data_IF_900588250030
#
_entry.id   IF_900588250030
#
_cell.length_a   1.000
_cell.length_b   1.000
_cell.length_c   1.000
_cell.angle_alpha   90.00
_cell.angle_beta   90.00
_cell.angle_gamma   90.00
#
_symmetry.space_group_name_H-M   'P 1'
#
loop_
_entity.id
_entity.type
_entity.pdbx_description
1 polymer ?
#
# COMPACT_ATOMS: atom_id res chain seq x y z
N UNK A 1 -44.66 12.21 20.89
CA UNK A 1 -45.13 11.61 19.65
C UNK A 1 -43.80 11.81 18.57
N UNK A 2 -43.29 10.73 18.29
CA UNK A 2 -42.56 10.60 16.91
C UNK A 2 -43.07 11.70 15.87
N UNK A 3 -42.72 12.46 15.15
CA UNK A 3 -42.67 13.53 13.92
C UNK A 3 -43.82 12.45 12.88
N UNK A 4 -43.34 10.96 12.92
CA UNK A 4 -44.00 10.22 11.51
C UNK A 4 -45.18 9.12 12.41
N UNK A 5 -45.83 9.47 12.78
CA UNK A 5 -47.06 8.88 14.16
C UNK A 5 -48.39 9.82 14.11
N UNK A 6 -48.27 10.76 13.56
CA UNK A 6 -49.43 11.96 13.76
C UNK A 6 -50.75 11.00 13.83
N UNK A 7 -50.95 10.08 12.99
CA UNK A 7 -52.39 9.20 12.42
C UNK A 7 -52.27 8.24 14.05
N UNK A 8 -51.59 7.88 14.53
CA UNK A 8 -51.55 6.70 15.71
C UNK A 8 -51.86 7.45 16.79
N UNK A 9 -51.00 8.94 17.17
CA UNK A 9 -51.23 9.66 17.91
C UNK A 9 -52.68 10.31 17.83
N UNK A 10 -53.21 10.85 16.87
CA UNK A 10 -54.60 11.51 16.82
C UNK A 10 -55.70 9.87 17.52
N UNK A 11 -55.60 8.75 16.64
CA UNK A 11 -56.52 7.84 16.87
C UNK A 11 -56.56 7.59 18.62
N UNK A 12 -55.21 7.30 19.41
CA UNK A 12 -55.18 7.42 20.53
C UNK A 12 -55.94 8.21 21.43
N UNK A 13 -55.53 9.61 21.07
CA UNK A 13 -56.14 10.72 21.54
C UNK A 13 -57.88 10.00 21.53
N UNK A 14 -57.96 10.08 20.42
CA UNK A 14 -60.02 9.85 19.64
C UNK A 14 -60.71 8.50 20.81
N UNK A 15 -59.61 7.45 21.08
CA UNK A 15 -59.55 6.41 22.00
C UNK A 15 -60.35 6.52 23.20
N UNK A 16 -59.71 7.32 23.71
CA UNK A 16 -59.54 7.68 25.09
C UNK A 16 -60.52 9.05 25.56
N UNK A 17 -60.99 9.97 24.38
CA UNK A 17 -62.20 10.44 24.28
C UNK A 17 -61.71 11.85 24.36
N UNK A 18 -60.39 11.98 24.53
CA UNK A 18 -60.27 14.09 23.91
C UNK A 18 -60.22 14.26 22.39
N UNK A 19 -61.30 14.28 22.00
CA UNK A 19 -61.00 14.92 20.95
C UNK A 19 -60.62 16.27 20.38
N UNK A 20 -60.29 17.11 21.54
CA UNK A 20 -59.83 18.68 21.15
C UNK A 20 -58.63 18.38 20.92
N UNK A 21 -57.63 17.38 21.49
CA UNK A 21 -56.04 17.06 21.67
C UNK A 21 -56.11 16.50 20.46
N UNK A 22 -56.82 15.58 19.86
CA UNK A 22 -56.56 14.66 18.46
C UNK A 22 -56.72 16.18 17.59
N UNK A 23 -57.94 16.64 17.28
CA UNK A 23 -58.17 18.01 16.63
C UNK A 23 -56.58 18.99 16.63
N UNK A 24 -56.30 19.28 17.63
CA UNK A 24 -54.74 19.84 17.48
C UNK A 24 -54.01 20.01 17.12
N UNK A 25 -53.74 17.81 17.39
CA UNK A 25 -52.49 17.38 16.84
C UNK A 25 -52.68 17.12 15.44
N UNK A 26 -53.82 17.34 15.02
CA UNK A 26 -53.65 17.14 13.57
C UNK A 26 -53.03 18.45 12.73
N UNK A 27 -53.27 19.62 13.86
CA UNK A 27 -52.36 21.31 12.63
C UNK A 27 -51.28 20.95 13.64
N UNK A 28 -50.20 20.45 13.55
CA UNK A 28 -48.86 19.85 13.99
C UNK A 28 -48.24 20.48 12.58
N UNK A 29 -48.77 20.09 11.70
CA UNK A 29 -47.99 20.35 10.03
C UNK A 29 -48.75 21.88 9.41
N UNK A 30 -49.69 22.46 10.59
CA UNK A 30 -50.56 23.75 9.56
C UNK A 30 -49.46 24.89 9.82
N UNK A 31 -49.96 25.70 9.17
CA UNK A 31 -49.30 27.23 8.84
C UNK A 31 -49.65 28.09 9.81
N UNK A 32 -48.52 28.98 9.66
CA UNK A 32 -48.19 29.89 10.99
C UNK A 32 -49.54 30.63 11.34
N UNK A 33 -50.92 31.29 11.10
CA UNK A 33 -52.11 31.56 11.80
C UNK A 33 -52.17 30.23 13.25
N UNK A 34 -52.40 29.68 12.65
CA UNK A 34 -52.78 28.28 13.81
C UNK A 34 -51.86 28.80 14.78
N UNK A 35 -50.34 28.42 14.57
CA UNK A 35 -49.21 28.42 15.66
C UNK A 35 -49.34 29.93 16.41
N UNK A 36 -49.74 31.18 15.59
CA UNK A 36 -49.70 32.05 16.52
C UNK A 36 -50.68 32.19 17.68
N UNK A 37 -52.10 32.09 17.34
CA UNK A 37 -53.12 31.86 18.02
C UNK A 37 -53.34 30.83 19.42
N UNK A 38 -52.28 29.63 18.81
CA UNK A 38 -52.18 28.97 19.85
C UNK A 38 -50.87 29.61 21.10
N UNK A 39 -49.71 29.85 20.36
CA UNK A 39 -48.88 30.92 20.82
C UNK A 39 -49.87 32.11 22.06
N UNK A 40 -50.48 32.65 21.55
CA UNK A 40 -51.61 33.63 22.31
C UNK A 40 -51.93 32.87 23.50
N UNK A 41 -52.57 31.74 23.17
CA UNK A 41 -53.37 30.84 24.26
C UNK A 41 -52.44 31.05 25.14
N UNK A 42 -51.40 30.08 25.15
CA UNK A 42 -50.66 29.96 26.00
C UNK A 42 -50.19 31.06 26.72
N UNK A 43 -49.89 32.15 26.52
CA UNK A 43 -49.15 33.35 26.98
C UNK A 43 -50.58 33.93 27.76
N UNK A 44 -52.13 33.39 27.65
CA UNK A 44 -53.02 33.85 28.05
C UNK A 44 -53.17 32.82 29.82
N UNK A 45 -52.68 31.95 29.44
CA UNK A 45 -52.41 30.97 30.56
C UNK A 45 -51.55 31.19 31.63
N UNK A 46 -51.13 31.63 31.07
CA UNK A 46 -49.72 31.79 31.59
C UNK A 46 -49.91 33.14 32.94
N UNK A 47 -50.59 34.42 32.26
CA UNK A 47 -51.15 35.35 32.59
C UNK A 47 -52.12 35.29 33.94
N UNK A 48 -52.97 34.32 33.07
CA UNK A 48 -54.07 33.62 34.22
C UNK A 48 -53.68 33.17 35.61
N UNK A 49 -52.35 32.49 35.49
CA UNK A 49 -51.62 31.76 36.33
C UNK A 49 -52.75 30.26 36.28
N UNK A 50 -53.53 29.67 35.23
CA UNK A 50 -54.13 28.63 34.66
C UNK A 50 -53.15 27.41 34.50
N UNK A 51 -52.16 27.81 33.99
CA UNK A 51 -51.01 26.90 33.40
C UNK A 51 -50.61 26.31 34.65
N UNK A 52 -50.35 26.55 36.00
CA UNK A 52 -50.02 25.50 37.00
C UNK A 52 -51.27 24.36 37.63
N UNK A 53 -52.58 24.34 37.02
CA UNK A 53 -53.48 23.49 36.69
C UNK A 53 -53.38 22.71 35.88
N UNK A 54 -52.93 22.13 34.74
CA UNK A 54 -52.54 21.81 33.30
C UNK A 54 -51.63 20.85 33.27
N UNK A 55 -51.58 19.68 33.11
CA UNK A 55 -50.52 18.82 33.24
C UNK A 55 -49.57 18.78 32.24
N UNK A 56 -48.08 18.92 32.59
CA UNK A 56 -47.05 19.08 32.24
C UNK A 56 -46.74 19.03 30.19
N UNK A 57 -47.77 17.21 29.89
CA UNK A 57 -47.52 16.75 29.09
C UNK A 57 -48.31 17.70 27.81
N UNK A 58 -49.72 18.17 28.19
CA UNK A 58 -50.60 19.01 27.56
C UNK A 58 -49.71 20.01 27.42
N UNK A 59 -49.14 20.85 27.74
CA UNK A 59 -48.73 21.74 27.85
C UNK A 59 -47.02 21.63 27.10
N UNK A 60 -46.61 20.88 26.77
CA UNK A 60 -45.53 20.36 25.80
C UNK A 60 -46.13 20.30 24.78
N UNK A 61 -47.10 19.65 24.29
CA UNK A 61 -48.12 19.66 22.83
C UNK A 61 -48.95 20.72 22.80
N UNK A 62 -49.00 21.27 23.34
CA UNK A 62 -49.16 22.76 22.72
C UNK A 62 -47.98 23.61 22.48
N UNK A 63 -46.81 23.94 23.06
CA UNK A 63 -45.84 24.32 22.81
C UNK A 63 -45.57 23.90 21.25
N UNK A 64 -45.51 22.17 21.07
CA UNK A 64 -45.41 21.68 19.96
C UNK A 64 -45.83 22.17 18.65
N UNK A 65 -47.11 22.26 18.93
CA UNK A 65 -48.10 22.89 17.74
C UNK A 65 -47.74 24.18 17.66
N UNK A 66 -47.53 25.20 18.52
CA UNK A 66 -47.30 26.77 18.18
C UNK A 66 -45.89 26.64 17.90
N UNK A 67 -44.77 25.47 17.51
CA UNK A 67 -43.77 25.42 16.93
C UNK A 67 -42.48 25.89 18.33
N UNK A 68 -42.99 25.95 19.13
CA UNK A 68 -42.06 26.62 20.16
C UNK A 68 -41.03 25.47 21.23
N UNK A 69 -39.96 25.26 20.90
CA UNK A 69 -39.28 24.73 21.42
C UNK A 69 -39.01 24.78 23.03
N UNK A 70 -39.58 25.69 23.75
CA UNK A 70 -39.36 26.11 25.02
C UNK A 70 -40.58 27.37 25.54
N UNK A 71 -40.82 26.74 26.30
CA UNK A 71 -41.87 27.46 27.05
C UNK A 71 -41.74 27.89 28.92
N UNK A 72 -41.99 29.39 29.10
CA UNK A 72 -41.77 29.29 30.64
C UNK A 72 -43.22 29.02 31.39
N UNK A 73 -43.65 28.08 31.99
CA UNK A 73 -44.81 28.05 33.16
C UNK A 73 -44.93 28.43 34.33
N UNK A 74 -45.15 28.34 35.39
CA UNK A 74 -45.25 28.28 36.45
C UNK A 74 -44.79 27.18 37.14
N UNK A 75 -45.13 26.11 36.59
CA UNK A 75 -44.15 24.85 36.82
C UNK A 75 -42.39 24.83 36.59
N UNK A 76 -42.05 26.02 36.25
CA UNK A 76 -40.86 26.45 35.45
C UNK A 76 -40.90 26.41 34.04
N UNK A 77 -39.05 26.11 33.57
CA UNK A 77 -39.01 26.13 32.18
C UNK A 77 -39.39 24.36 31.47
N UNK A 78 -39.91 24.78 30.93
CA UNK A 78 -40.82 23.57 30.39
C UNK A 78 -40.16 23.32 28.53
N UNK A 79 -38.89 22.35 28.73
CA UNK A 79 -38.38 21.87 27.52
C UNK A 79 -39.35 20.80 26.68
N UNK A 80 -39.61 21.26 25.78
CA UNK A 80 -40.29 20.03 24.88
C UNK A 80 -39.56 19.25 24.23
N UNK A 81 -38.04 19.01 24.30
CA UNK A 81 -37.19 18.28 23.40
C UNK A 81 -36.35 17.37 24.34
N UNK A 82 -37.41 17.57 25.87
CA UNK A 82 -36.33 16.90 26.69
C UNK A 82 -36.87 15.38 26.54
N UNK A 83 -35.55 14.32 26.89
CA UNK A 83 -35.59 13.10 26.35
C UNK A 83 -35.56 12.35 24.70
N UNK A 84 -35.02 13.73 23.85
CA UNK A 84 -35.02 13.32 22.30
C UNK A 84 -33.79 13.26 21.82
N UNK A 85 -33.42 12.35 21.48
CA UNK A 85 -32.28 12.42 20.30
C UNK A 85 -32.38 13.81 19.54
N UNK A 86 -30.93 14.25 19.79
CA UNK A 86 -30.43 15.53 19.41
C UNK A 86 -30.92 15.80 17.63
N UNK A 87 -31.08 14.61 16.86
CA UNK A 87 -31.34 14.29 15.61
C UNK A 87 -33.14 14.68 15.08
N UNK A 88 -34.05 14.98 16.18
CA UNK A 88 -35.44 14.75 16.81
C UNK A 88 -35.57 15.96 17.04
N UNK A 89 -34.54 17.32 17.49
CA UNK A 89 -34.74 18.34 18.44
C UNK A 89 -34.56 19.66 17.49
N UNK A 90 -34.68 19.17 15.85
CA UNK A 90 -34.66 20.51 14.77
C UNK A 90 -35.86 20.88 14.47
N UNK A 91 -36.78 22.36 15.38
CA UNK A 91 -37.62 23.12 15.27
C UNK A 91 -37.25 24.21 14.45
N UNK A 92 -38.20 24.68 13.46
CA UNK A 92 -38.05 25.76 12.67
C UNK A 92 -38.95 25.95 12.00
N UNK A 93 -39.49 27.68 11.61
CA UNK A 93 -40.41 27.73 10.50
C UNK A 93 -40.59 27.20 9.27
N UNK A 94 -41.30 26.54 8.66
CA UNK A 94 -41.65 25.82 7.60
C UNK A 94 -40.76 27.17 6.10
N UNK A 95 -40.48 28.27 6.66
CA UNK A 95 -39.84 29.66 5.70
C UNK A 95 -38.62 29.82 5.76
N UNK A 96 -38.13 28.97 7.05
CA UNK A 96 -36.55 29.19 7.47
C UNK A 96 -35.46 28.00 6.47
N UNK A 97 -34.25 28.23 6.54
CA UNK A 97 -32.95 27.23 5.43
C UNK A 97 -32.87 25.90 6.57
N UNK A 98 -32.26 25.53 6.05
CA UNK A 98 -31.62 24.38 6.60
C UNK A 98 -30.08 25.14 7.68
N UNK A 99 -29.86 25.59 6.98
CA UNK A 99 -28.67 26.91 7.70
C UNK A 99 -29.10 27.80 8.94
N UNK A 100 -30.65 28.54 9.05
CA UNK A 100 -31.15 28.91 9.78
C UNK A 100 -31.52 27.65 11.27
N UNK A 101 -31.91 26.83 10.64
CA UNK A 101 -32.57 25.88 11.58
C UNK A 101 -31.41 25.08 12.41
N UNK A 102 -30.16 25.39 11.62
CA UNK A 102 -28.88 24.49 12.62
C UNK A 102 -28.36 25.16 13.37
N UNK A 103 -28.49 27.55 12.63
CA UNK A 103 -28.02 28.31 13.61
C UNK A 103 -29.11 28.20 15.01
N UNK A 104 -29.98 28.10 14.68
CA UNK A 104 -31.07 28.58 15.92
C UNK A 104 -31.02 27.10 16.87
N UNK A 105 -30.74 25.75 16.50
CA UNK A 105 -30.09 24.40 17.10
C UNK A 105 -29.13 24.83 18.20
N UNK A 106 -27.86 25.12 17.71
CA UNK A 106 -26.24 25.56 17.81
C UNK A 106 -27.03 26.70 18.53
N UNK A 107 -27.62 27.66 19.28
CA UNK A 107 -27.76 28.55 20.16
C UNK A 107 -28.55 27.81 21.34
N UNK A 108 -28.96 26.65 21.21
CA UNK A 108 -29.63 25.93 22.34
C UNK A 108 -29.05 25.53 23.56
N UNK A 109 -28.16 24.87 22.72
CA UNK A 109 -26.98 23.75 23.68
C UNK A 109 -25.53 24.75 23.79
N UNK A 110 -25.13 25.98 23.18
CA UNK A 110 -24.08 26.82 23.43
C UNK A 110 -24.12 27.58 24.45
N UNK A 111 -23.34 27.19 26.19
CA UNK A 111 -23.23 27.18 27.11
C UNK A 111 -22.69 29.08 27.50
N UNK A 112 -22.24 29.44 26.49
CA UNK A 112 -21.75 30.65 26.85
C UNK A 112 -22.52 32.00 26.22
N UNK A 113 -23.81 31.20 26.03
CA UNK A 113 -24.86 32.41 25.20
C UNK A 113 -26.27 31.99 25.91
N UNK A 114 -26.29 30.87 26.63
CA UNK A 114 -27.58 30.53 27.27
C UNK A 114 -27.16 30.28 28.82
N UNK A 115 -27.96 30.34 29.87
CA UNK A 115 -27.50 30.11 31.07
C UNK A 115 -28.03 28.43 32.10
N UNK A 116 -28.56 27.76 30.39
CA UNK A 116 -28.89 26.03 30.76
C UNK A 116 -28.57 26.43 29.34
N UNK A 117 -28.67 24.21 28.93
CA UNK A 117 -28.89 23.76 28.07
C UNK A 117 -30.26 23.17 27.70
N UNK A 118 -30.81 24.03 26.34
CA UNK A 118 -32.04 23.32 26.32
C UNK A 118 -32.57 22.30 25.25
N UNK A 119 -31.32 21.63 25.13
CA UNK A 119 -31.12 20.56 24.04
C UNK A 119 -30.19 19.09 24.13
N UNK A 120 -30.81 18.18 23.91
CA UNK A 120 -29.39 17.45 23.52
C UNK A 120 -28.20 17.51 22.66
N UNK A 121 -27.29 17.73 23.36
CA UNK A 121 -26.02 17.98 22.83
C UNK A 121 -25.77 17.16 21.52
N UNK A 122 -24.95 17.10 19.94
CA UNK A 122 -24.56 16.40 19.22
C UNK A 122 -23.66 15.36 19.61
N UNK A 123 -23.65 14.25 20.46
CA UNK A 123 -23.37 13.26 20.66
C UNK A 123 -22.89 12.17 19.59
N UNK A 124 -22.03 11.40 19.56
CA UNK A 124 -22.09 10.57 18.91
C UNK A 124 -23.07 9.10 19.30
N UNK A 125 -23.65 8.29 18.93
CA UNK A 125 -24.58 7.42 19.44
C UNK A 125 -23.92 6.35 20.18
N UNK A 126 -22.35 5.92 20.35
CA UNK A 126 -21.54 4.73 20.75
C UNK A 126 -21.36 5.23 21.97
N UNK A 127 -21.93 6.84 22.45
CA UNK A 127 -21.37 6.82 23.90
C UNK A 127 -22.09 6.64 24.86
N UNK A 128 -23.43 6.63 24.29
CA UNK A 128 -24.32 6.78 25.56
C UNK A 128 -24.19 8.15 26.55
N UNK A 129 -25.41 8.01 27.39
CA UNK A 129 -25.73 8.94 28.40
C UNK A 129 -24.54 9.22 29.24
N UNK A 130 -23.36 8.74 29.56
CA UNK A 130 -22.20 8.73 30.28
C UNK A 130 -21.46 9.88 29.39
N UNK A 131 -21.44 10.66 28.87
CA UNK A 131 -20.97 11.87 27.60
C UNK A 131 -20.48 12.80 28.46
N UNK A 132 -18.91 12.54 28.79
CA UNK A 132 -18.04 13.79 29.24
C UNK A 132 -17.42 14.24 27.91
N UNK A 133 -17.60 15.82 27.42
CA UNK A 133 -17.47 15.92 25.98
C UNK A 133 -15.79 15.84 26.24
N UNK A 134 -15.35 15.20 25.15
CA UNK A 134 -13.44 14.93 25.00
C UNK A 134 -13.52 16.22 24.47
N UNK A 135 -12.27 16.51 24.92
CA UNK A 135 -11.97 18.12 23.90
C UNK A 135 -10.85 17.40 23.79
N UNK A 136 -10.66 17.72 22.22
CA UNK A 136 -9.79 17.88 21.08
C UNK A 136 -9.23 19.40 20.87
N UNK A 137 -8.38 19.02 21.18
CA UNK A 137 -7.87 20.58 21.23
C UNK A 137 -8.54 21.51 21.69
N UNK A 138 -9.10 21.43 22.29
CA UNK A 138 -9.93 23.09 23.06
C UNK A 138 -11.48 22.60 22.86
N UNK A 139 -12.30 22.13 21.58
CA UNK A 139 -13.29 21.96 21.39
C UNK A 139 -13.39 20.41 21.83
N UNK A 140 -14.78 20.47 21.70
CA UNK A 140 -16.09 19.16 21.96
C UNK A 140 -15.64 18.44 20.39
N UNK A 141 -16.01 16.98 20.44
CA UNK A 141 -16.34 15.99 19.70
C UNK A 141 -17.69 15.99 19.49
N UNK A 142 -18.35 16.19 17.70
CA UNK A 142 -19.59 15.68 17.61
C UNK A 142 -19.88 14.44 16.65
N UNK A 143 -20.96 14.35 16.56
CA UNK A 143 -21.73 13.00 15.67
C UNK A 143 -21.30 13.42 13.91
N UNK A 144 -21.02 12.84 13.63
CA UNK A 144 -20.04 12.50 11.81
C UNK A 144 -21.64 13.39 11.07
N UNK A 145 -22.68 13.14 11.36
CA UNK A 145 -23.71 13.75 11.16
C UNK A 145 -23.73 14.77 10.87
N UNK A 146 -23.90 15.71 12.22
CA UNK A 146 -23.90 17.12 12.90
C UNK A 146 -22.78 17.68 11.98
N UNK A 147 -21.38 17.22 11.78
CA UNK A 147 -20.23 17.53 10.87
C UNK A 147 -20.78 17.39 9.32
N UNK A 148 -21.58 16.36 8.99
CA UNK A 148 -22.17 16.64 7.76
C UNK A 148 -22.70 18.24 7.39
N UNK A 149 -23.94 18.27 8.31
CA UNK A 149 -25.23 19.02 8.47
C UNK A 149 -24.23 20.77 8.70
N UNK A 150 -23.36 20.49 9.26
CA UNK A 150 -22.48 21.76 9.49
C UNK A 150 -22.12 22.46 8.11
N UNK A 151 -21.15 21.27 7.35
CA UNK A 151 -20.60 21.13 6.18
C UNK A 151 -21.56 21.57 5.21
N UNK A 152 -23.02 20.90 4.71
CA UNK A 152 -23.85 21.71 3.42
C UNK A 152 -24.02 22.88 4.28
N UNK A 153 -24.76 23.18 5.52
CA UNK A 153 -25.00 24.76 5.55
C UNK A 153 -24.09 25.31 4.66
N UNK A 154 -22.42 25.36 5.52
CA UNK A 154 -21.53 26.65 5.51
C UNK A 154 -20.66 26.21 3.95
N UNK A 155 -20.64 25.06 3.92
CA UNK A 155 -19.55 24.94 2.91
C UNK A 155 -18.22 24.49 3.21
N UNK A 156 -18.05 25.51 4.25
CA UNK A 156 -16.59 25.85 4.65
C UNK A 156 -16.24 24.86 6.01
N UNK A 157 -16.84 24.28 6.15
CA UNK A 157 -16.77 23.74 7.94
C UNK A 157 -15.04 22.74 7.55
N UNK A 158 -14.08 22.41 8.81
CA UNK A 158 -13.45 21.79 9.11
C UNK A 158 -13.31 20.56 8.77
N UNK A 159 -12.89 19.98 7.70
CA UNK A 159 -13.00 18.57 7.02
C UNK A 159 -11.59 17.73 8.11
N UNK A 160 -11.07 18.02 9.08
CA UNK A 160 -10.55 17.32 10.08
C UNK A 160 -10.97 16.94 11.36
N UNK A 161 -11.71 17.82 12.00
CA UNK A 161 -12.44 17.31 13.08
C UNK A 161 -13.33 16.23 12.46
N UNK A 162 -14.12 16.65 11.05
CA UNK A 162 -15.36 15.58 10.32
C UNK A 162 -14.74 14.03 10.09
N UNK A 163 -13.34 13.75 10.01
CA UNK A 163 -12.47 12.92 9.36
C UNK A 163 -12.29 11.90 11.44
N UNK A 164 -12.40 12.57 12.13
CA UNK A 164 -12.00 11.91 13.11
C UNK A 164 -12.35 11.15 13.69
N UNK A 165 -12.10 9.16 13.87
CA UNK A 165 -13.18 8.38 14.10
C UNK A 165 -13.67 8.56 15.50
N UNK A 166 -13.06 9.28 16.28
CA UNK A 166 -13.89 9.56 17.72
C UNK A 166 -15.37 9.98 17.07
N UNK A 167 -15.85 10.89 16.28
CA UNK A 167 -17.05 11.51 15.35
C UNK A 167 -17.99 10.16 15.46
N UNK A 168 -17.99 8.56 15.20
CA UNK A 168 -18.53 8.16 14.97
C UNK A 168 -18.76 6.08 15.23
N UNK A 169 -17.16 5.95 15.78
CA UNK A 169 -17.21 4.84 16.57
C UNK A 169 -16.30 4.85 18.15
N UNK A 170 -16.44 4.13 18.97
CA UNK A 170 -15.25 4.27 19.72
C UNK A 170 -13.87 3.78 20.27
N UNK A 171 -13.71 3.33 18.80
CA UNK A 171 -12.80 2.52 18.54
C UNK A 171 -11.76 3.60 18.08
N UNK A 172 -10.32 4.10 18.45
CA UNK A 172 -9.69 5.28 17.78
C UNK A 172 -9.17 5.07 16.97
N UNK A 173 -8.55 3.55 16.45
CA UNK A 173 -8.40 3.08 15.24
C UNK A 173 -8.75 2.38 14.10
N UNK A 174 -10.32 2.73 14.12
CA UNK A 174 -11.40 2.56 13.14
C UNK A 174 -11.47 3.35 12.25
N UNK A 175 -10.59 3.29 11.12
CA UNK A 175 -10.58 4.87 9.96
C UNK A 175 -11.12 4.16 8.74
N UNK A 176 -12.00 3.13 8.48
CA UNK A 176 -12.49 2.75 7.80
C UNK A 176 -13.48 3.92 7.27
N UNK A 177 -14.40 4.05 7.83
CA UNK A 177 -15.40 5.22 7.39
C UNK A 177 -14.79 6.62 7.56
N UNK A 178 -13.78 6.67 7.93
CA UNK A 178 -13.30 8.08 7.63
C UNK A 178 -12.12 8.34 6.34
N UNK A 179 -11.82 7.14 6.50
CA UNK A 179 -11.18 6.93 4.54
C UNK A 179 -12.55 7.01 3.46
N UNK A 180 -13.69 6.12 4.17
CA UNK A 180 -14.61 6.24 3.29
C UNK A 180 -15.38 7.59 2.88
N UNK A 181 -15.13 8.43 3.38
CA UNK A 181 -15.92 9.55 3.77
C UNK A 181 -14.99 10.61 3.03
N UNK A 182 -13.56 10.46 3.43
CA UNK A 182 -12.58 11.46 2.85
C UNK A 182 -12.89 11.41 1.28
N UNK A 183 -12.89 10.17 0.62
CA UNK A 183 -13.21 9.84 -0.85
C UNK A 183 -14.47 10.66 -1.41
N UNK A 184 -15.44 10.39 -0.28
CA UNK A 184 -16.82 10.99 -1.19
C UNK A 184 -16.75 12.29 -1.17
N UNK A 185 -16.08 12.91 0.02
CA UNK A 185 -15.84 14.30 0.44
C UNK A 185 -15.26 14.90 -0.85
N UNK A 186 -14.25 14.44 -1.27
CA UNK A 186 -13.50 14.65 -2.23
C UNK A 186 -13.71 14.62 -3.44
N UNK A 187 -14.59 13.59 -4.16
CA UNK A 187 -15.20 13.65 -5.49
C UNK A 187 -16.60 14.46 -5.67
N UNK A 188 -17.45 14.96 -4.35
CA UNK A 188 -17.82 16.36 -4.37
C UNK A 188 -17.19 17.37 -4.59
N UNK A 189 -16.40 17.64 -4.78
CA UNK A 189 -15.51 18.62 -4.57
C UNK A 189 -14.84 19.41 -3.32
N UNK A 190 -15.00 18.91 -2.62
CA UNK A 190 -14.72 19.39 -1.23
C UNK A 190 -13.09 19.55 -0.78
N UNK A 191 -12.10 20.37 -1.48
CA UNK A 191 -10.90 20.13 -1.58
C UNK A 191 -9.81 20.66 -0.39
N UNK A 192 -10.88 21.64 0.62
CA UNK A 192 -9.98 22.07 1.81
C UNK A 192 -9.74 21.02 2.93
N UNK A 193 -9.39 20.31 2.56
CA UNK A 193 -8.32 19.42 3.48
C UNK A 193 -7.03 18.96 3.28
N UNK A 194 -6.35 19.20 4.82
CA UNK A 194 -4.90 19.62 5.12
C UNK A 194 -4.22 18.16 4.42
N UNK A 195 -3.15 18.62 3.87
CA UNK A 195 -2.82 17.63 3.03
C UNK A 195 -2.05 16.55 4.28
N UNK A 196 -1.75 17.00 5.41
CA UNK A 196 -1.29 15.99 6.68
C UNK A 196 -1.95 15.30 7.24
N UNK A 197 -3.26 15.84 7.26
CA UNK A 197 -5.02 14.67 7.86
C UNK A 197 -5.12 13.84 6.54
N UNK A 198 -5.03 14.45 5.36
CA UNK A 198 -5.40 13.59 4.28
C UNK A 198 -4.11 12.01 4.48
N UNK A 199 -3.37 12.37 4.63
CA UNK A 199 -2.11 11.39 4.55
C UNK A 199 -2.27 10.74 6.06
N UNK A 200 -2.25 11.06 7.03
CA UNK A 200 -3.09 10.36 8.35
C UNK A 200 -4.02 9.80 7.97
N UNK A 201 -5.04 10.06 7.02
CA UNK A 201 -6.31 9.13 7.00
C UNK A 201 -6.03 7.83 6.23
N UNK A 202 -5.02 7.90 5.18
CA UNK A 202 -4.58 7.17 4.01
C UNK A 202 -3.66 6.39 4.84
N UNK A 203 -2.92 6.41 5.90
CA UNK A 203 -1.65 5.46 6.37
C UNK A 203 -2.57 4.64 7.51
N UNK A 204 -3.13 5.17 8.41
CA UNK A 204 -4.06 4.28 9.62
C UNK A 204 -4.95 3.38 9.07
N UNK A 205 -5.84 3.77 7.80
CA UNK A 205 -6.29 2.82 7.51
C UNK A 205 -5.90 1.71 6.33
N UNK A 206 -4.87 2.13 5.55
CA UNK A 206 -3.90 0.82 5.26
C UNK A 206 -3.20 0.44 6.23
N UNK A 207 -2.73 0.60 7.23
CA UNK A 207 -2.56 -0.22 8.63
C UNK A 207 -3.34 -0.73 9.11
N UNK A 208 -4.67 -0.54 9.40
CA UNK A 208 -5.72 -1.40 9.89
C UNK A 208 -5.82 -2.67 8.91
N UNK A 209 -5.88 -2.24 7.32
CA UNK A 209 -5.64 -3.36 6.77
C UNK A 209 -4.91 -4.20 6.43
N UNK A 210 -3.78 -3.64 6.23
CA UNK A 210 -2.30 -4.55 6.40
C UNK A 210 -2.82 -5.31 8.01
N UNK A 211 -2.63 -4.92 9.22
CA UNK A 211 -2.59 -5.83 10.41
C UNK A 211 -4.07 -6.82 10.01
N UNK A 212 -5.37 -6.61 9.61
CA UNK A 212 -6.29 -7.51 9.23
C UNK A 212 -5.73 -8.65 8.17
N UNK A 213 -4.49 -8.65 7.67
CA UNK A 213 -4.02 -9.36 6.47
C UNK A 213 -4.53 -9.13 5.12
N UNK A 214 -5.33 -8.25 4.93
CA UNK A 214 -5.66 -7.54 3.99
C UNK A 214 -4.66 -6.56 2.93
N UNK A 215 -3.35 -6.93 2.79
CA UNK A 215 -2.73 -5.73 2.33
C UNK A 215 -2.40 -5.29 1.07
N UNK A 216 -3.27 -6.05 0.29
CA UNK A 216 -3.54 -5.85 -1.19
C UNK A 216 -3.99 -4.81 -0.96
N UNK A 217 -5.62 -4.46 -0.82
CA UNK A 217 -5.96 -2.94 -0.13
C UNK A 217 -5.78 -2.17 0.65
N UNK A 218 -4.47 -2.80 1.39
CA UNK A 218 -4.10 -1.78 1.84
C UNK A 218 -2.86 -0.64 1.25
N UNK A 219 -2.32 -1.39 -0.34
CA UNK A 219 -2.04 -1.02 -1.50
C UNK A 219 -2.67 -0.17 -2.11
N UNK A 220 -3.86 -0.35 -2.27
CA UNK A 220 -4.90 0.42 -3.22
C UNK A 220 -5.15 1.75 -2.33
N UNK A 221 -5.13 1.84 -0.65
CA UNK A 221 -5.56 2.70 -0.24
C UNK A 221 -4.51 3.90 -0.13
N UNK A 222 -3.08 3.16 -0.27
CA UNK A 222 -2.20 4.15 -0.56
C UNK A 222 -1.63 4.41 -1.56
N UNK A 223 -2.23 4.04 -2.77
CA UNK A 223 -2.43 4.38 -4.43
C UNK A 223 -2.84 6.29 -4.03
N UNK A 224 -3.76 6.64 -3.09
CA UNK A 224 -4.65 7.75 -3.36
C UNK A 224 -3.43 8.41 -2.72
N UNK A 225 -2.13 8.43 -1.98
CA UNK A 225 -1.69 9.57 -1.63
C UNK A 225 -1.26 10.18 -2.83
N UNK A 226 -1.31 11.77 -2.96
CA UNK A 226 -0.88 12.68 -3.46
C UNK A 226 0.75 12.76 -4.32
N UNK A 227 1.31 13.10 -3.41
CA UNK A 227 3.20 12.69 -3.12
C UNK A 227 3.39 11.33 -4.07
N UNK A 228 3.95 11.51 -5.58
CA UNK A 228 4.28 10.40 -6.48
C UNK A 228 5.47 9.94 -5.73
N UNK A 229 6.33 10.28 -5.31
CA UNK A 229 7.51 9.64 -4.26
C UNK A 229 7.34 8.88 -3.47
N UNK A 230 6.51 9.40 -2.18
CA UNK A 230 5.84 8.79 -0.80
C UNK A 230 4.82 7.65 -1.50
N UNK A 231 3.85 7.56 -2.60
CA UNK A 231 3.37 6.71 -2.57
C UNK A 231 3.86 5.80 -3.24
N UNK A 232 5.15 5.43 -4.26
CA UNK A 232 6.26 4.60 -4.75
C UNK A 232 6.77 4.02 -3.17
N UNK A 233 7.39 4.80 -2.17
CA UNK A 233 7.75 3.88 -1.21
C UNK A 233 6.83 3.59 -0.80
N UNK A 234 5.88 3.74 -0.41
CA UNK A 234 4.50 2.87 0.43
C UNK A 234 4.53 1.83 0.27
N UNK A 235 4.30 1.47 -1.29
CA UNK A 235 3.68 0.89 -1.92
C UNK A 235 4.93 -0.23 -2.01
N UNK A 236 6.29 0.24 -2.58
CA UNK A 236 7.72 -0.74 -2.59
C UNK A 236 7.22 -1.18 -0.85
N UNK A 237 7.17 -0.80 0.12
CA UNK A 237 7.28 -1.26 1.19
C UNK A 237 6.42 -1.87 1.28
N UNK A 238 5.16 -1.90 1.31
CA UNK A 238 3.99 -2.81 1.49
C UNK A 238 4.35 -4.27 0.70
N UNK A 239 5.00 -4.10 -0.59
CA UNK A 239 5.26 -4.99 -1.50
C UNK A 239 6.23 -6.34 -0.84
N UNK A 240 7.47 -5.80 -0.66
CA UNK A 240 8.43 -6.11 -0.05
C UNK A 240 8.22 -6.67 1.74
N UNK A 241 7.40 -6.56 2.16
CA UNK A 241 7.21 -6.95 3.56
C UNK A 241 6.22 -8.18 3.31
N UNK A 242 5.04 -8.02 2.18
CA UNK A 242 3.93 -9.03 2.49
C UNK A 242 4.40 -9.90 1.06
N UNK A 243 5.15 -10.10 -0.15
CA UNK A 243 5.02 -10.42 -1.37
C UNK A 243 5.40 -11.95 -1.25
N UNK A 244 4.83 -12.99 -1.79
CA UNK A 244 5.22 -14.54 -1.36
C UNK A 244 6.35 -14.85 -2.28
N UNK A 245 7.68 -15.58 -2.55
CA UNK A 245 8.41 -16.11 -2.86
C UNK A 245 7.55 -17.01 -4.04
N UNK A 246 6.80 -18.51 -3.65
CA UNK A 246 6.22 -19.21 -4.01
C UNK A 246 4.94 -18.83 -4.56
N UNK A 247 5.02 -19.68 -5.21
CA UNK A 247 3.65 -19.19 -6.20
C UNK A 247 2.63 -20.55 -5.81
N UNK A 248 1.58 -19.43 -4.11
CA UNK A 248 0.34 -20.59 -4.46
C UNK A 248 -0.45 -19.95 -4.80
N UNK A 249 -1.75 -20.44 -4.97
CA UNK A 249 -3.21 -19.72 -5.68
C UNK A 249 -3.56 -18.70 -5.30
N UNK A 250 -3.35 -18.23 -3.96
CA UNK A 250 -3.51 -17.16 -3.59
C UNK A 250 -2.43 -16.27 -3.48
N UNK A 251 -1.55 -16.14 -3.63
CA UNK A 251 -0.45 -15.12 -4.61
C UNK A 251 -0.71 -14.80 -5.58
N UNK A 252 -1.22 -15.71 -6.50
CA UNK A 252 -1.01 -15.27 -8.03
C UNK A 252 -2.52 -14.68 -8.45
N UNK A 253 -3.34 -14.79 -7.63
CA UNK A 253 -4.26 -13.97 -7.69
C UNK A 253 -4.27 -12.73 -6.93
N UNK A 254 -3.44 -12.75 -5.99
CA UNK A 254 -3.99 -11.88 -5.21
C UNK A 254 -2.44 -10.19 -6.52
N UNK A 255 -1.81 -10.88 -7.05
CA UNK A 255 -0.43 -10.84 -7.87
C UNK A 255 -1.11 -10.34 -9.00
N UNK A 256 -1.90 -11.17 -9.61
CA UNK A 256 -2.91 -10.35 -10.74
C UNK A 256 -3.75 -9.36 -10.52
N UNK A 257 -4.36 -9.36 -9.33
CA UNK A 257 -5.47 -7.86 -9.03
C UNK A 257 -3.91 -7.01 -8.64
N UNK A 258 -3.43 -7.44 -8.46
CA UNK A 258 -2.26 -5.91 -8.11
C UNK A 258 -1.74 -5.66 -9.31
N UNK A 259 -1.11 -6.25 -10.48
CA UNK A 259 -1.06 -6.06 -12.05
C UNK A 259 -1.99 -5.37 -12.86
N UNK A 260 -2.70 -6.23 -12.76
CA UNK A 260 -4.34 -6.11 -14.06
C UNK A 260 -5.07 -4.69 -13.18
N UNK A 261 -5.76 -4.71 -11.75
CA UNK A 261 -6.71 -3.91 -11.27
C UNK A 261 -6.04 -2.98 -11.15
N UNK A 262 -4.96 -2.96 -10.06
CA UNK A 262 -4.62 -1.68 -9.69
C UNK A 262 -3.60 -0.81 -10.54
N UNK A 263 -3.00 -1.75 -11.82
CA UNK A 263 -2.03 -1.24 -12.56
C UNK A 263 -0.58 -1.24 -12.09
N UNK A 264 0.45 -1.57 -11.21
CA UNK A 264 1.42 -1.45 -10.65
C UNK A 264 2.16 -2.21 -11.37
N UNK A 265 3.20 -1.67 -11.64
CA UNK A 265 4.56 -2.29 -12.92
C UNK A 265 4.80 -3.17 -12.28
N UNK A 266 4.84 -4.19 -13.40
CA UNK A 266 5.79 -5.89 -12.51
C UNK A 266 6.86 -5.21 -12.02
N UNK A 267 7.88 -4.48 -12.98
CA UNK A 267 9.14 -4.25 -11.68
C UNK A 267 9.34 -4.29 -10.59
N UNK A 268 8.52 -3.76 -10.38
CA UNK A 268 8.08 -3.61 -8.76
C UNK A 268 8.15 -4.80 -7.51
N UNK A 269 7.30 -5.21 -8.32
CA UNK A 269 6.88 -6.41 -7.71
C UNK A 269 8.22 -7.42 -7.95
N UNK A 270 8.46 -7.78 -9.30
CA UNK A 270 9.65 -8.67 -9.61
C UNK A 270 10.67 -7.90 -8.00
N UNK A 271 11.06 -6.57 -8.41
CA UNK A 271 11.81 -6.15 -7.25
C UNK A 271 11.92 -6.65 -5.58
N UNK A 272 10.62 -6.47 -5.64
CA UNK A 272 10.31 -6.93 -3.95
C UNK A 272 10.35 -8.75 -3.86
N UNK A 273 10.15 -9.29 -5.13
CA UNK A 273 10.58 -10.75 -4.74
C UNK A 273 11.74 -11.17 -5.06
N UNK A 274 12.43 -10.26 -5.68
CA UNK A 274 14.34 -10.85 -5.56
C UNK A 274 15.15 -10.28 -4.19
N UNK A 275 14.45 -9.19 -3.89
CA UNK A 275 14.67 -9.06 -2.39
C UNK A 275 14.55 -10.15 -1.39
N UNK A 276 13.25 -10.64 -1.49
CA UNK A 276 13.12 -11.24 -0.50
C UNK A 276 13.56 -12.80 -0.97
N UNK A 277 14.08 -13.05 -2.08
CA UNK A 277 14.45 -14.59 -2.63
C UNK A 277 16.16 -14.19 -1.99
N UNK A 278 16.59 -13.29 -2.30
CA UNK A 278 17.76 -12.91 -1.66
C UNK A 278 18.56 -12.93 -0.07
N UNK A 279 16.86 -12.32 0.77
CA UNK A 279 17.46 -12.99 2.46
C UNK A 279 17.13 -14.29 2.63
N UNK A 280 16.81 -14.69 1.87
CA UNK A 280 16.20 -16.23 1.96
C UNK A 280 16.89 -17.55 0.91
N UNK A 281 18.67 -16.61 1.04
CA UNK A 281 19.39 -17.55 0.07
C UNK A 281 19.30 -18.01 -1.00
N UNK A 282 17.95 -17.64 -1.43
CA UNK A 282 17.65 -18.22 -2.88
C UNK A 282 18.27 -17.68 -4.16
N UNK A 283 19.52 -17.23 -3.68
CA UNK A 283 19.95 -16.32 -4.83
C UNK A 283 19.78 -16.61 -6.52
N UNK A 284 19.54 -17.92 -7.02
CA UNK A 284 19.14 -18.31 -8.03
C UNK A 284 17.72 -17.88 -8.67
N UNK A 285 16.99 -17.63 -7.54
CA UNK A 285 15.67 -17.14 -8.27
C UNK A 285 15.69 -15.63 -7.70
N UNK A 286 16.59 -14.74 -6.87
CA UNK A 286 16.87 -13.61 -6.56
C UNK A 286 17.18 -12.66 -7.62
N UNK A 287 18.22 -13.64 -8.49
CA UNK A 287 19.22 -13.33 -10.08
C UNK A 287 17.75 -13.15 -10.91
N UNK A 288 16.74 -13.96 -11.17
CA UNK A 288 16.14 -14.05 -12.14
C UNK A 288 15.54 -12.73 -12.22
N UNK A 289 14.64 -12.59 -10.83
CA UNK A 289 13.62 -11.59 -10.47
C UNK A 289 14.69 -10.14 -10.49
N UNK A 290 15.90 -9.79 -10.35
CA UNK A 290 16.34 -8.69 -10.14
C UNK A 290 16.63 -8.44 -12.05
N UNK A 291 16.91 -9.51 -11.99
CA UNK A 291 16.78 -8.62 -14.24
C UNK A 291 15.70 -8.48 -14.99
N UNK A 292 14.00 -9.53 -14.42
CA UNK A 292 13.14 -8.57 -14.37
C UNK A 292 12.70 -7.34 -14.14
N UNK A 293 13.29 -7.09 -13.01
CA UNK A 293 13.43 -6.07 -12.53
C UNK A 293 14.18 -4.90 -12.91
N UNK A 294 14.78 -5.30 -13.75
CA UNK A 294 15.70 -4.12 -14.21
C UNK A 294 16.87 -3.51 -13.57
N UNK A 295 17.49 -4.68 -12.80
CA UNK A 295 18.39 -4.33 -12.03
C UNK A 295 19.68 -5.00 -11.69
N UNK A 296 20.48 -5.08 -13.14
CA UNK A 296 21.11 -5.70 -13.93
C UNK A 296 22.51 -5.56 -13.23
N UNK A 297 23.35 -4.38 -11.98
CA UNK A 297 23.97 -4.56 -11.73
C UNK A 297 24.24 -4.99 -10.42
N UNK A 298 22.73 -5.92 -10.08
CA UNK A 298 22.33 -6.19 -8.73
C UNK A 298 22.69 -7.70 -9.05
N UNK A 299 21.81 -8.06 -10.03
CA UNK A 299 21.63 -9.40 -10.06
C UNK A 299 22.90 -10.03 -10.74
N UNK A 300 23.90 -9.49 -11.58
CA UNK A 300 25.13 -9.59 -11.80
C UNK A 300 26.25 -10.17 -11.00
N UNK A 301 25.86 -8.70 -9.62
CA UNK A 301 26.75 -9.05 -8.66
C UNK A 301 26.56 -10.60 -7.49
N UNK A 302 24.83 -10.55 -7.66
CA UNK A 302 24.85 -11.85 -6.81
C UNK A 302 24.94 -13.16 -7.91
N UNK A 303 25.31 -12.98 -8.82
CA UNK A 303 25.19 -14.20 -9.79
C UNK A 303 27.20 -15.00 -9.68
N UNK A 304 27.71 -13.39 -9.99
CA UNK A 304 29.52 -13.76 -9.60
C UNK A 304 29.92 -14.08 -8.02
N UNK A 305 29.24 -13.27 -7.33
CA UNK A 305 29.17 -13.85 -5.61
C UNK A 305 29.06 -15.23 -4.95
N UNK A 306 27.34 -15.38 -5.74
CA UNK A 306 27.13 -16.60 -4.87
C UNK A 306 26.97 -17.78 -5.71
N UNK A 307 26.62 -17.71 -6.88
CA UNK A 307 26.31 -18.88 -8.22
C UNK A 307 27.31 -18.85 -8.75
N UNK A 308 28.64 -18.36 -9.54
CA UNK A 308 29.36 -18.54 -10.20
C UNK A 308 30.35 -19.80 -9.99
N UNK A 309 31.33 -19.42 -8.96
CA UNK A 309 31.85 -19.84 -7.97
C UNK A 309 31.47 -21.97 -7.76
N UNK A 310 30.24 -21.61 -7.35
CA UNK A 310 29.78 -23.01 -6.73
C UNK A 310 29.24 -23.82 -8.33
N UNK A 311 29.08 -23.00 -9.55
CA UNK A 311 28.92 -23.77 -10.41
C UNK A 311 29.93 -24.40 -11.76
N UNK A 312 30.96 -23.46 -11.62
CA UNK A 312 32.54 -24.24 -11.85
C UNK A 312 32.97 -24.68 -11.24
N UNK A 313 32.88 -24.90 -10.11
CA UNK A 313 34.02 -26.15 -9.18
C UNK A 313 33.33 -27.08 -9.16
N UNK A 314 31.42 -27.10 -9.09
CA UNK A 314 30.92 -29.07 -9.23
C UNK A 314 31.01 -29.75 -10.70
N UNK A 315 31.75 -28.21 -11.94
CA UNK A 315 31.68 -29.65 -13.28
C UNK A 315 30.89 -30.20 -13.63
N UNK A 316 29.18 -30.30 -13.37
CA UNK A 316 28.17 -30.43 -13.86
C UNK A 316 27.91 -29.65 -14.97
N UNK A 317 27.19 -30.91 -15.96
CA UNK A 317 26.93 -29.83 -17.24
C UNK A 317 25.16 -29.46 -17.28
N UNK A 318 24.37 -29.56 -16.02
CA UNK A 318 22.98 -29.35 -15.73
C UNK A 318 23.42 -28.16 -15.39
N UNK A 319 24.53 -27.55 -14.19
CA UNK A 319 24.59 -26.38 -13.63
C UNK A 319 25.38 -25.43 -14.61
N UNK A 320 26.30 -25.79 -15.64
CA UNK A 320 26.51 -24.73 -16.35
C UNK A 320 25.47 -23.98 -17.41
N UNK A 321 24.29 -25.27 -18.12
CA UNK A 321 23.83 -24.79 -18.64
C UNK A 321 22.27 -23.53 -17.87
N UNK A 322 22.43 -23.86 -16.72
CA UNK A 322 21.60 -22.97 -15.72
C UNK A 322 22.52 -21.43 -15.57
N UNK A 323 23.26 -21.30 -14.90
CA UNK A 323 24.44 -20.21 -14.84
C UNK A 323 24.08 -19.44 -16.72
N UNK A 324 24.69 -20.42 -17.87
CA UNK A 324 24.23 -19.67 -19.15
C UNK A 324 22.92 -19.12 -19.05
N UNK A 325 21.53 -19.68 -19.06
CA UNK A 325 20.18 -19.26 -18.74
C UNK A 325 20.18 -17.84 -17.90
N UNK A 326 20.71 -18.18 -16.93
CA UNK A 326 21.11 -16.78 -16.39
C UNK A 326 21.59 -15.48 -16.73
N UNK A 327 23.02 -15.86 -17.36
CA UNK A 327 23.55 -14.94 -17.88
C UNK A 327 23.42 -14.22 -19.52
N UNK A 328 22.26 -15.39 -19.82
CA UNK A 328 22.05 -14.96 -21.20
C UNK A 328 21.00 -13.35 -21.60
N UNK A 329 20.09 -13.44 -20.62
CA UNK A 329 19.40 -11.67 -20.57
C UNK A 329 20.28 -10.99 -20.27
N UNK A 330 21.44 -10.67 -19.46
CA UNK A 330 22.75 -9.73 -19.16
C UNK A 330 23.40 -9.36 -20.87
N UNK A 331 23.85 -10.91 -21.55
CA UNK A 331 24.50 -10.27 -22.34
C UNK A 331 24.11 -9.22 -23.66
N UNK A 332 22.93 -9.20 -24.05
CA UNK A 332 22.71 -7.68 -24.96
C UNK A 332 23.37 -6.61 -24.80
N UNK A 333 23.31 -5.91 -25.87
CA UNK A 333 24.65 -4.32 -25.66
C UNK A 333 23.58 -3.05 -24.65
N UNK A 334 22.60 -3.77 -24.43
CA UNK A 334 21.77 -2.35 -23.61
C UNK A 334 22.41 -2.71 -22.04
N UNK A 335 22.12 -4.09 -21.71
CA UNK A 335 22.75 -4.44 -20.39
C UNK A 335 24.04 -4.16 -20.01
N UNK A 336 24.85 -4.96 -21.07
CA UNK A 336 26.33 -4.62 -20.67
C UNK A 336 27.16 -4.07 -20.88
N UNK A 337 26.03 -2.74 -21.37
CA UNK A 337 27.07 -0.93 -21.00
C UNK A 337 26.92 -0.47 -19.65
N UNK A 338 25.75 -1.25 -18.93
CA UNK A 338 25.30 -0.54 -18.23
C UNK A 338 25.67 -1.20 -16.44
N UNK A 339 26.43 -2.42 -16.94
CA UNK A 339 27.01 -3.40 -16.14
C UNK A 339 28.33 -3.30 -15.74
N UNK A 340 28.48 -2.62 -14.52
CA UNK A 340 30.51 -2.54 -13.80
C UNK A 340 31.04 -4.09 -14.01
N UNK A 341 31.87 -3.70 -14.82
CA UNK A 341 32.55 -4.92 -14.27
C UNK A 341 32.72 -6.16 -15.23
N UNK A 342 31.69 -6.13 -16.23
CA UNK A 342 31.00 -7.07 -17.06
C UNK A 342 32.00 -7.63 -18.00
N UNK A 343 33.01 -7.17 -18.67
CA UNK A 343 33.66 -7.61 -19.45
C UNK A 343 34.77 -8.61 -18.96
N UNK A 344 35.23 -8.50 -17.41
CA UNK A 344 36.27 -9.28 -16.76
C UNK A 344 35.56 -10.35 -16.09
N UNK A 345 34.43 -10.43 -15.84
CA UNK A 345 33.63 -11.05 -14.72
C UNK A 345 32.23 -12.23 -15.83
N UNK A 346 31.43 -11.05 -15.96
CA UNK A 346 30.13 -11.96 -16.63
C UNK A 346 30.38 -12.54 -18.01
N UNK A 347 31.21 -11.32 -18.68
CA UNK A 347 31.37 -11.77 -20.22
C UNK A 347 32.49 -12.89 -20.04
N UNK A 348 33.41 -12.76 -19.56
CA UNK A 348 34.48 -13.96 -18.84
C UNK A 348 34.15 -15.16 -18.94
N UNK A 349 33.29 -15.79 -18.11
CA UNK A 349 32.25 -16.99 -17.60
C UNK A 349 31.72 -17.09 -18.60
N UNK A 350 30.75 -16.44 -19.42
CA UNK A 350 30.06 -16.13 -20.79
C UNK A 350 31.05 -17.29 -22.04
N UNK A 351 32.12 -16.18 -22.05
CA UNK A 351 33.14 -16.89 -23.34
C UNK A 351 33.63 -17.98 -23.23
N UNK A 352 34.05 -18.50 -21.64
CA UNK A 352 34.38 -19.34 -21.11
C UNK A 352 33.53 -20.52 -21.37
N UNK A 353 32.50 -20.67 -20.66
CA UNK A 353 31.11 -21.59 -21.25
C UNK A 353 30.81 -22.14 -23.10
N UNK A 354 30.88 -20.71 -23.28
CA UNK A 354 30.75 -20.90 -24.84
C UNK A 354 31.93 -21.94 -25.36
N UNK A 355 33.45 -21.62 -25.02
CA UNK A 355 34.33 -22.21 -25.45
C UNK A 355 34.35 -23.68 -25.28
N UNK A 356 33.82 -23.60 -23.79
CA UNK A 356 33.89 -25.58 -23.46
C UNK A 356 33.00 -26.09 -24.23
N UNK A 357 31.84 -25.60 -24.47
CA UNK A 357 30.43 -26.38 -25.30
C UNK A 357 30.74 -26.53 -26.64
N UNK A 358 31.55 -25.54 -27.04
CA UNK A 358 31.82 -25.78 -28.38
C UNK A 358 33.12 -26.56 -28.49
N UNK A 359 34.44 -26.84 -28.00
CA UNK A 359 35.16 -28.06 -27.92
C UNK A 359 34.02 -29.15 -27.43
N UNK A 360 33.78 -29.54 -26.71
CA UNK A 360 33.14 -30.39 -26.28
C UNK A 360 32.32 -31.08 -27.64
N UNK A 361 31.26 -30.35 -28.07
CA UNK A 361 30.29 -30.56 -29.34
C UNK A 361 31.48 -30.91 -30.55
N UNK A 362 32.46 -30.46 -30.65
CA UNK A 362 33.61 -30.62 -31.69
C UNK A 362 34.34 -32.03 -32.04
N UNK A 363 34.15 -32.27 -30.39
CA UNK A 363 35.27 -33.78 -30.11
C UNK A 363 34.01 -35.09 -30.26
N UNK A 364 32.68 -34.54 -29.76
CA UNK A 364 31.58 -35.07 -30.22
C UNK A 364 31.26 -35.40 -31.88
N UNK A 365 31.50 -34.38 -32.52
CA UNK A 365 31.09 -33.94 -34.28
C UNK A 365 32.14 -34.65 -35.12
N UNK A 366 32.12 -35.68 -35.85
CA UNK A 366 33.17 -36.08 -36.71
C UNK A 366 33.07 -35.49 -38.13
N UNK A 367 32.68 -34.31 -38.09
CA UNK A 367 32.77 -33.63 -39.50
C UNK A 367 33.85 -32.79 -39.94
N UNK A 368 35.11 -33.17 -40.78
CA UNK A 368 36.25 -32.30 -41.01
C UNK A 368 36.76 -30.91 -41.33
N UNK A 369 35.58 -30.68 -42.54
CA UNK A 369 35.64 -29.50 -42.95
C UNK A 369 35.29 -28.30 -42.34
N UNK A 370 34.40 -27.82 -41.24
CA UNK A 370 34.14 -27.58 -40.69
C UNK A 370 34.83 -27.49 -39.38
N UNK A 371 35.85 -27.71 -38.81
CA UNK A 371 36.89 -27.76 -38.02
C UNK A 371 37.62 -26.99 -37.63
N UNK A 372 38.24 -26.84 -38.83
CA UNK A 372 39.48 -25.20 -39.50
C UNK A 372 39.14 -24.37 -39.17
N UNK A 373 37.92 -23.22 -40.06
CA UNK A 373 37.41 -22.38 -39.23
C UNK A 373 36.89 -22.34 -37.80
N UNK A 374 36.54 -23.27 -37.10
CA UNK A 374 35.72 -22.80 -35.69
C UNK A 374 36.96 -22.95 -34.83
N UNK A 375 38.03 -23.70 -35.30
CA UNK A 375 39.54 -24.12 -34.47
C UNK A 375 39.96 -22.97 -34.23
N UNK A 376 40.29 -22.13 -35.81
CA UNK A 376 40.71 -20.97 -35.53
C UNK A 376 40.04 -19.42 -35.23
N UNK A 377 38.80 -19.65 -34.64
CA UNK A 377 37.60 -18.60 -33.92
C UNK A 377 37.97 -18.61 -32.71
N UNK A 378 38.15 -20.56 -32.23
CA UNK A 378 38.20 -20.74 -30.91
C UNK A 378 39.78 -20.55 -30.20
N UNK A 379 40.44 -20.37 -31.00
CA UNK A 379 41.84 -20.14 -31.13
C UNK A 379 42.11 -18.61 -30.55
N UNK A 380 41.16 -17.91 -31.33
CA UNK A 380 41.49 -16.70 -31.27
C UNK A 380 40.91 -15.95 -29.94
N UNK A 381 39.48 -16.75 -29.82
CA UNK A 381 38.99 -16.66 -28.38
C UNK A 381 39.91 -16.82 -27.33
N UNK A 382 40.31 -17.51 -27.47
CA UNK A 382 41.04 -18.65 -26.28
C UNK A 382 42.66 -18.09 -25.86
N UNK A 383 43.13 -16.90 -26.87
CA UNK A 383 44.15 -16.32 -26.84
C UNK A 383 43.82 -14.96 -25.90
N UNK A 384 42.45 -14.51 -26.75
CA UNK A 384 42.03 -13.07 -25.37
C UNK A 384 41.54 -13.53 -24.26
N UNK A 385 41.58 -14.62 -23.39
CA UNK A 385 41.03 -15.24 -22.36
C UNK A 385 42.26 -14.96 -21.10
N UNK A 386 43.03 -15.79 -20.98
CA UNK A 386 44.49 -14.93 -20.42
C UNK A 386 44.32 -13.68 -19.28
N UNK A 387 44.42 -13.00 -20.45
CA UNK A 387 44.38 -11.20 -19.74
C UNK A 387 43.33 -10.79 -19.02
N UNK A 388 42.25 -11.65 -19.38
CA UNK A 388 40.55 -11.47 -18.85
C UNK A 388 40.72 -11.93 -17.51
N UNK A 389 40.96 -13.23 -17.39
CA UNK A 389 41.20 -14.55 -16.23
C UNK A 389 42.08 -13.46 -15.20
N UNK A 390 43.15 -12.86 -15.20
CA UNK A 390 44.19 -12.37 -14.81
C UNK A 390 43.20 -11.35 -14.06
N UNK A 391 42.45 -10.63 -14.10
CA UNK A 391 41.55 -9.61 -14.16
C UNK A 391 40.43 -9.68 -13.35
N UNK A 392 39.85 -11.27 -13.08
CA UNK A 392 39.33 -11.68 -12.36
C UNK A 392 38.96 -11.51 -10.87
N UNK A 393 37.96 -10.24 -10.03
CA UNK A 393 38.17 -10.45 -8.82
C UNK A 393 37.83 -11.56 -8.05
N UNK A 394 39.37 -11.72 -7.01
CA UNK A 394 39.61 -12.62 -6.63
C UNK A 394 39.09 -12.55 -4.73
N UNK A 395 38.42 -12.05 -4.33
CA UNK A 395 37.77 -11.60 -3.09
C UNK A 395 37.50 -12.52 -2.06
N UNK A 396 37.31 -13.97 -2.30
CA UNK A 396 37.10 -14.78 -1.71
C UNK A 396 37.89 -15.94 -2.00
N UNK A 397 37.88 -16.87 -1.23
CA UNK A 397 39.04 -18.43 -1.27
C UNK A 397 38.23 -18.91 -2.40
N UNK A 398 37.00 -19.42 -2.79
CA UNK A 398 35.93 -19.63 -3.59
C UNK A 398 36.29 -19.18 -5.06
N UNK A 399 36.32 -17.84 -5.12
CA UNK A 399 36.60 -17.07 -6.47
C UNK A 399 38.15 -17.60 -6.95
N UNK A 400 39.13 -17.66 -6.21
CA UNK A 400 40.22 -17.88 -6.56
C UNK A 400 40.53 -19.15 -6.67
N UNK A 401 39.65 -20.35 -6.11
CA UNK A 401 39.48 -21.92 -6.81
C UNK A 401 38.79 -21.72 -7.97
N UNK A 402 37.47 -20.50 -7.95
CA UNK A 402 37.04 -20.74 -9.54
C UNK A 402 38.00 -20.25 -10.52
N UNK A 403 38.69 -18.57 -10.38
CA UNK A 403 39.85 -18.48 -11.58
C UNK A 403 40.91 -19.62 -11.62
N UNK A 404 41.37 -20.85 -10.33
CA UNK A 404 42.26 -21.50 -10.51
C UNK A 404 41.57 -22.71 -11.50
N UNK A 405 40.26 -23.11 -11.80
CA UNK A 405 39.95 -23.97 -12.15
C UNK A 405 39.36 -23.65 -13.52
N UNK A 406 39.22 -22.48 -13.55
CA UNK A 406 38.83 -22.13 -15.29
C UNK A 406 40.51 -21.98 -16.24
N UNK A 407 40.95 -21.57 -15.09
CA UNK A 407 42.95 -20.97 -15.80
C UNK A 407 43.39 -22.86 -16.62
N UNK A 408 43.27 -23.64 -15.23
CA UNK A 408 43.56 -25.16 -15.44
C UNK A 408 42.40 -25.85 -16.89
N UNK A 409 41.15 -25.32 -16.80
CA UNK A 409 40.60 -25.82 -17.47
C UNK A 409 41.17 -25.19 -19.19
N UNK A 410 41.28 -23.96 -19.01
CA UNK A 410 41.50 -23.25 -20.87
C UNK A 410 42.65 -23.74 -20.56
N UNK A 411 43.38 -24.33 -19.86
CA UNK A 411 45.43 -24.76 -20.69
C UNK A 411 44.78 -26.16 -20.86
N UNK A 412 44.32 -27.04 -20.45
CA UNK A 412 43.69 -28.46 -20.67
C UNK A 412 42.73 -28.35 -22.22
N UNK A 413 42.02 -27.34 -22.62
CA UNK A 413 41.10 -27.07 -23.88
C UNK A 413 42.14 -26.56 -24.54
N UNK A 414 43.26 -25.66 -24.90
CA UNK A 414 44.29 -25.08 -25.46
C UNK A 414 45.04 -26.30 -25.91
N UNK A 415 45.78 -27.32 -24.82
CA UNK A 415 46.01 -28.26 -24.73
C UNK A 415 45.72 -29.07 -26.36
N UNK A 416 44.13 -29.86 -26.23
CA UNK A 416 43.39 -30.42 -26.46
C UNK A 416 43.59 -30.00 -27.98
N UNK A 417 43.33 -28.79 -28.30
CA UNK A 417 43.55 -28.04 -29.45
C UNK A 417 44.37 -27.99 -30.25
N UNK A 418 45.79 -28.06 -29.77
CA UNK A 418 47.75 -27.87 -30.12
C UNK A 418 47.87 -29.13 -30.55
N UNK A 419 47.39 -30.07 -30.04
CA UNK A 419 47.69 -31.57 -30.12
C UNK A 419 48.02 -31.88 -31.71
N UNK A 420 46.76 -31.42 -32.44
CA UNK A 420 47.16 -31.08 -33.88
C UNK A 420 47.83 -30.49 -34.86
N UNK A 421 48.63 -29.35 -34.00
CA UNK A 421 50.19 -28.66 -34.73
C UNK A 421 51.29 -28.82 -34.50
N UNK A 422 52.07 -28.79 -35.05
CA UNK A 422 53.70 -28.92 -34.91
C UNK A 422 54.70 -27.72 -34.06
N UNK A 423 54.10 -26.81 -34.19
CA UNK A 423 54.47 -25.46 -33.08
C UNK A 423 53.97 -25.52 -31.68
N UNK A 424 54.66 -27.06 -31.38
CA UNK A 424 53.71 -27.40 -29.96
C UNK A 424 54.11 -26.69 -28.66
N UNK A 425 55.50 -25.75 -28.34
CA UNK A 425 55.99 -26.10 -27.60
C UNK A 425 55.55 -24.50 -26.93
N UNK A 426 55.78 -23.92 -27.72
CA UNK A 426 56.12 -22.17 -27.46
C UNK A 426 54.91 -21.32 -27.22
N UNK A 427 53.77 -21.73 -27.63
CA UNK A 427 52.52 -21.64 -28.02
C UNK A 427 52.39 -21.60 -26.24
N UNK A 428 52.38 -23.08 -26.09
CA UNK A 428 51.93 -23.60 -24.75
C UNK A 428 52.44 -22.90 -23.57
N UNK A 429 53.80 -22.75 -24.07
CA UNK A 429 54.35 -22.30 -22.64
C UNK A 429 54.36 -20.62 -21.98
N UNK A 430 54.01 -19.88 -23.53
CA UNK A 430 53.30 -18.37 -23.84
C UNK A 430 52.08 -18.64 -22.40
N UNK A 431 51.03 -19.39 -22.60
CA UNK A 431 49.67 -19.69 -22.40
C UNK A 431 49.89 -19.73 -20.84
N UNK A 432 50.71 -20.83 -20.25
CA UNK A 432 51.07 -21.33 -18.77
C UNK A 432 51.86 -19.95 -18.28
N UNK A 433 52.82 -19.09 -18.78
CA UNK A 433 53.77 -18.16 -18.31
C UNK A 433 52.34 -17.14 -18.14
N UNK A 434 51.12 -16.93 -18.52
CA UNK A 434 50.05 -15.79 -18.74
C UNK A 434 49.08 -16.34 -18.08
N UNK A 435 48.88 -17.31 -17.45
CA UNK A 435 47.33 -17.90 -16.56
C UNK A 435 47.74 -17.58 -15.43
N UNK A 436 46.86 -17.41 -14.14
CA UNK A 436 47.19 -17.36 -12.40
C UNK A 436 47.04 -18.71 -12.48
N UNK A 437 47.89 -19.76 -12.45
CA UNK A 437 47.61 -21.37 -12.03
C UNK A 437 48.11 -21.49 -10.55
N UNK A 438 47.69 -22.24 -9.69
CA UNK A 438 48.32 -22.56 -8.76
C UNK A 438 50.34 -23.35 -8.54
N UNK A 439 51.12 -22.78 -8.03
CA UNK A 439 52.60 -23.14 -8.08
C UNK A 439 52.36 -25.25 -8.23
N UNK A 440 51.76 -25.73 -7.38
CA UNK A 440 52.09 -27.10 -7.93
C UNK A 440 51.60 -27.71 -9.07
N UNK A 441 50.41 -26.80 -9.76
CA UNK A 441 50.08 -27.52 -11.21
C UNK A 441 51.11 -26.41 -12.09
N UNK A 442 51.85 -25.69 -11.89
CA UNK A 442 52.54 -24.63 -12.60
C UNK A 442 54.00 -25.70 -12.83
N UNK A 443 54.40 -26.16 -11.79
CA UNK A 443 55.39 -27.16 -11.80
C UNK A 443 55.11 -28.47 -12.62
N UNK A 444 54.22 -29.00 -12.46
CA UNK A 444 53.69 -30.43 -13.07
C UNK A 444 53.64 -29.94 -14.54
N UNK A 445 53.20 -29.13 -15.10
CA UNK A 445 52.80 -28.50 -16.34
C UNK A 445 54.00 -27.54 -16.96
N UNK A 446 54.99 -27.69 -16.25
CA UNK A 446 56.39 -27.40 -16.76
C UNK A 446 57.32 -28.25 -16.47
N UNK A 447 57.55 -28.96 -15.88
CA UNK A 447 58.06 -30.66 -15.82
C UNK A 447 57.39 -31.42 -17.69
N UNK A 448 56.30 -31.17 -17.85
CA UNK A 448 55.78 -32.48 -18.88
C UNK A 448 56.32 -31.43 -20.21
N UNK A 449 56.48 -30.22 -19.99
CA UNK A 449 56.57 -29.19 -21.00
C UNK A 449 58.28 -29.66 -21.65
N UNK A 450 58.74 -29.80 -20.37
CA UNK A 450 60.39 -29.85 -20.45
C UNK A 450 60.38 -31.52 -20.35
N UNK A 451 60.05 -32.36 -20.67
CA UNK A 451 59.90 -33.43 -20.91
C UNK A 451 59.86 -33.98 -22.32
N UNK A 452 58.89 -33.38 -22.86
CA UNK A 452 58.24 -33.27 -24.23
C UNK A 452 59.36 -32.75 -25.22
N UNK A 453 60.15 -31.82 -24.65
CA UNK A 453 61.77 -31.23 -25.18
C UNK A 453 62.93 -32.26 -25.28
N UNK A 454 62.97 -33.61 -24.04
CA UNK A 454 63.77 -34.04 -23.82
C UNK A 454 63.68 -35.74 -24.77
N UNK A 455 62.68 -35.95 -25.26
CA UNK A 455 62.62 -37.27 -26.06
C UNK A 455 62.31 -36.37 -27.93
#
# INVERSE_FOLDING_TARGET
MKAFELEEACKIAREVGDHCVALLMAQLCSGMPIKELIKEQIKLWKHAGVDENISLDRLKLFALVAGESFVHSKHGPIDVCEGFDWKRTYFSSPTASVRDTLDLYETYFDTSKTSYIYTSIPKPEYRGDDFELEINNGKPIYDLCFHLLKLFCTGNHTLGELLNPATHTADPLDYRLSWLMQQVLLSLGYSHLSEHVAILTHVNFATQLEAYGLWHWAIFVMLHLKDAGKRKTAVMNLLQRHIEIDDTADSIEREKFLREELGIPSTWIDHAKAVKSYVAKRYGKAAIYFIQAEQWNTAHEIIIEHLAADVIINDSSENYDYLRNLLRPLTPLECSSTISGWTYQGQLLWEYMEITMNVESLLRSADPRGISSKLESLKQRLSSLPPKINQFPCLTAKHRLCQAEIAKRTLHLARSLLQSNENKSTSIYQLVSQLPLPEDYTQQELRFIVNMHTT
#
